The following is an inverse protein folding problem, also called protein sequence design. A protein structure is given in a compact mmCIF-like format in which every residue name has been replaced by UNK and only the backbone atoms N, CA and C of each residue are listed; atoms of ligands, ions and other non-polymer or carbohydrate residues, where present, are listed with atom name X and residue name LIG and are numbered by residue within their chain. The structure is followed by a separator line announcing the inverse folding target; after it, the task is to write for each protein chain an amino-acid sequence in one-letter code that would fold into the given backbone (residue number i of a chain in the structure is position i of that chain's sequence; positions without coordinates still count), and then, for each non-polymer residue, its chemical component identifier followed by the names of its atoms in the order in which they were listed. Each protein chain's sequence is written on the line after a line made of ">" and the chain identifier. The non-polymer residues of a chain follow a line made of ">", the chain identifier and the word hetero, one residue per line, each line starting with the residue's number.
data_IF_749928399876
#
_entry.id   IF_749928399876
#
_cell.length_a   1.000
_cell.length_b   1.000
_cell.length_c   1.000
_cell.angle_alpha   90.00
_cell.angle_beta   90.00
_cell.angle_gamma   90.00
#
_symmetry.space_group_name_H-M   'P 1'
#
loop_
_entity.id
_entity.type
_entity.pdbx_description
1 polymer ?
#
# COMPACT_ATOMS: atom_id res chain seq x y z
N UNK A 1 0.51 -16.57 20.56
CA UNK A 1 0.31 -16.08 19.77
C UNK A 1 0.98 -15.30 18.41
N UNK A 2 2.53 -15.76 18.53
CA UNK A 2 3.34 -15.98 17.71
C UNK A 2 3.48 -16.16 16.19
N UNK A 3 2.43 -17.36 16.04
CA UNK A 3 2.46 -18.26 14.92
C UNK A 3 2.03 -18.21 13.61
N UNK A 4 1.40 -16.89 13.71
CA UNK A 4 0.69 -16.48 12.36
C UNK A 4 1.35 -15.66 11.57
N UNK A 5 2.63 -15.19 11.85
CA UNK A 5 3.19 -14.27 11.00
C UNK A 5 4.44 -15.18 10.60
N UNK A 6 4.17 -15.76 9.51
CA UNK A 6 5.47 -16.34 8.39
C UNK A 6 6.68 -15.96 9.30
N UNK A 7 7.48 -17.45 9.40
CA UNK A 7 8.95 -17.35 9.94
C UNK A 7 9.60 -16.35 9.07
N UNK A 8 10.35 -15.26 9.67
CA UNK A 8 11.42 -14.71 8.49
C UNK A 8 12.46 -15.42 8.70
N UNK A 9 12.97 -15.46 6.93
CA UNK A 9 13.80 -15.76 6.47
C UNK A 9 15.00 -15.63 7.17
N UNK A 10 15.18 -14.73 7.42
CA UNK A 10 16.63 -14.07 8.42
C UNK A 10 15.97 -12.94 9.40
N UNK A 11 17.05 -13.26 10.66
CA UNK A 11 16.68 -12.27 11.14
C UNK A 11 16.43 -10.49 10.88
N UNK A 12 15.72 -9.62 12.07
CA UNK A 12 15.67 -8.19 11.54
C UNK A 12 17.01 -7.46 11.00
N UNK A 13 18.25 -8.06 11.98
CA UNK A 13 19.06 -7.16 12.01
C UNK A 13 19.95 -7.96 10.35
N UNK A 14 19.91 -8.90 9.99
CA UNK A 14 20.25 -9.31 8.33
C UNK A 14 19.32 -8.59 7.31
N UNK A 15 18.15 -8.54 7.73
CA UNK A 15 16.44 -7.68 6.62
C UNK A 15 17.27 -5.86 6.55
N UNK A 16 17.57 -5.58 7.60
CA UNK A 16 17.94 -4.28 7.85
C UNK A 16 19.04 -4.02 6.67
N UNK A 17 20.43 -4.74 7.28
CA UNK A 17 22.05 -4.75 6.98
C UNK A 17 21.86 -4.78 5.07
N UNK A 18 20.91 -5.70 5.01
CA UNK A 18 20.56 -6.28 2.75
C UNK A 18 20.08 -5.16 3.00
N UNK A 19 19.05 -4.63 2.82
CA UNK A 19 18.36 -3.56 2.67
C UNK A 19 18.50 -2.32 2.35
N UNK A 20 19.76 -2.02 3.58
CA UNK A 20 19.91 -0.66 3.80
C UNK A 20 21.45 -0.61 2.78
N UNK A 21 22.41 -1.49 3.00
CA UNK A 21 23.34 -1.78 1.92
C UNK A 21 22.90 -1.93 0.79
N UNK A 22 21.88 -2.44 0.06
CA UNK A 22 21.55 -3.09 -1.04
C UNK A 22 21.32 -1.79 -1.39
N UNK A 23 20.01 -0.50 -1.15
CA UNK A 23 19.60 0.42 -1.73
C UNK A 23 21.03 1.31 -1.94
N UNK A 24 21.72 1.72 -0.77
CA UNK A 24 22.52 2.49 -0.66
C UNK A 24 23.67 2.01 -2.19
N UNK A 25 24.31 0.93 -2.23
CA UNK A 25 25.15 0.64 -3.66
C UNK A 25 24.43 0.95 -4.58
N UNK A 26 23.46 0.75 -5.18
CA UNK A 26 22.43 1.17 -6.07
C UNK A 26 22.51 2.56 -6.27
N UNK A 27 22.39 3.44 -5.73
CA UNK A 27 22.07 4.82 -5.31
C UNK A 27 23.50 5.82 -5.94
N UNK A 28 24.34 5.03 -4.79
CA UNK A 28 26.09 5.29 -5.23
C UNK A 28 26.55 5.07 -6.41
N UNK A 29 25.97 3.59 -7.36
CA UNK A 29 26.32 3.46 -8.36
C UNK A 29 25.44 4.16 -9.70
N UNK A 30 24.24 4.48 -9.43
CA UNK A 30 23.57 5.43 -10.15
C UNK A 30 24.42 6.75 -10.49
N UNK A 31 24.35 7.44 -8.79
CA UNK A 31 25.30 8.50 -9.15
C UNK A 31 26.84 8.77 -9.75
N UNK A 32 27.09 7.60 -9.66
CA UNK A 32 28.48 7.49 -10.74
C UNK A 32 28.52 7.40 -12.07
N UNK A 33 27.30 6.81 -12.37
CA UNK A 33 27.36 6.34 -14.13
C UNK A 33 26.36 7.62 -14.64
N UNK A 34 25.96 8.69 -13.95
CA UNK A 34 25.11 9.61 -13.81
C UNK A 34 23.57 9.61 -14.66
N UNK A 35 23.41 8.46 -13.84
CA UNK A 35 21.50 8.03 -14.23
C UNK A 35 20.61 9.08 -13.17
N UNK A 36 19.89 9.47 -14.04
CA UNK A 36 19.20 10.99 -13.10
C UNK A 36 18.11 10.00 -12.63
N UNK A 37 17.39 9.34 -12.54
CA UNK A 37 16.19 8.77 -12.24
C UNK A 37 16.18 7.43 -11.95
N UNK A 38 16.21 7.15 -10.39
CA UNK A 38 15.73 6.43 -9.83
C UNK A 38 14.60 5.60 -9.00
N UNK A 39 14.38 4.84 -8.97
CA UNK A 39 12.81 4.47 -8.45
C UNK A 39 13.17 3.17 -7.43
N UNK A 40 13.05 3.46 -6.20
CA UNK A 40 13.16 2.11 -5.13
C UNK A 40 11.81 1.47 -4.93
N UNK A 41 11.77 0.05 -4.93
CA UNK A 41 10.74 0.03 -4.29
C UNK A 41 10.73 -0.54 -2.74
N UNK A 42 10.04 0.01 -1.80
CA UNK A 42 9.56 0.02 -0.42
C UNK A 42 7.84 -0.73 -0.25
N UNK A 43 7.61 -1.04 1.21
CA UNK A 43 6.71 -1.74 1.87
C UNK A 43 5.75 -0.76 2.67
N UNK A 44 4.79 -0.53 2.24
CA UNK A 44 3.26 0.28 3.21
C UNK A 44 3.85 -0.36 4.95
N UNK A 45 4.56 -1.83 5.30
CA UNK A 45 4.96 -1.82 6.76
C UNK A 45 5.73 -0.67 7.18
N UNK A 46 6.08 0.23 6.89
CA UNK A 46 6.77 1.18 7.10
C UNK A 46 5.90 2.52 8.20
N UNK A 47 4.78 2.46 8.10
CA UNK A 47 3.28 2.44 8.86
C UNK A 47 2.90 2.06 10.06
N UNK A 48 4.41 1.20 10.52
CA UNK A 48 4.36 0.46 12.10
C UNK A 48 3.27 -0.17 12.29
N UNK A 49 1.85 -0.58 11.51
CA UNK A 49 1.16 -1.63 11.77
C UNK A 49 1.43 -3.06 11.58
N UNK A 50 2.25 -2.77 10.53
CA UNK A 50 2.14 -4.53 10.28
C UNK A 50 3.58 -5.30 11.13
N UNK A 51 4.85 -4.37 11.80
CA UNK A 51 5.41 -4.82 12.82
C UNK A 51 5.40 -4.06 14.45
N UNK A 52 4.82 -3.18 14.79
CA UNK A 52 4.64 -3.21 15.77
C UNK A 52 4.49 -4.38 16.84
N UNK A 53 4.79 -4.20 18.20
CA UNK A 53 4.46 -4.80 19.32
C UNK A 53 3.07 -4.60 19.75
N UNK A 54 2.18 -5.30 19.61
CA UNK A 54 0.97 -5.27 20.18
C UNK A 54 0.13 -4.64 19.19
N UNK A 55 -1.30 -4.06 19.17
CA UNK A 55 -2.04 -3.51 18.29
C UNK A 55 -1.58 -2.04 17.50
N UNK A 56 -1.14 -1.87 16.79
CA UNK A 56 -1.08 -0.56 16.34
C UNK A 56 -2.45 0.01 15.58
N UNK A 57 -2.70 1.36 16.00
CA UNK A 57 -3.71 2.16 14.85
C UNK A 57 -3.00 3.07 14.10
N UNK A 58 -3.40 3.05 13.06
CA UNK A 58 -3.14 4.22 12.27
C UNK A 58 -3.50 5.72 12.20
N UNK A 59 -2.20 6.61 12.26
CA UNK A 59 -2.39 8.03 12.58
C UNK A 59 -3.39 8.34 12.52
N UNK A 60 -3.97 8.40 11.40
CA UNK A 60 -5.30 8.54 10.41
C UNK A 60 -5.77 7.90 8.89
N UNK A 61 -7.16 8.51 8.87
CA UNK A 61 -7.94 8.01 7.21
C UNK A 61 -7.84 9.54 6.83
N UNK A 62 -7.44 8.80 5.46
CA UNK A 62 -7.02 8.75 4.78
C UNK A 62 -5.18 8.47 5.05
N UNK A 63 -4.45 6.79 5.14
CA UNK A 63 -2.75 6.94 4.99
C UNK A 63 -2.19 7.62 4.23
N UNK A 64 -1.26 8.50 4.39
CA UNK A 64 -0.93 9.44 3.01
C UNK A 64 0.59 9.71 3.66
N UNK A 65 1.43 9.85 2.31
CA UNK A 65 2.69 10.10 2.63
C UNK A 65 3.66 11.33 3.38
N UNK A 66 3.98 10.70 4.40
CA UNK A 66 4.35 11.98 5.53
C UNK A 66 6.54 11.98 5.27
N UNK A 67 6.27 11.56 4.50
CA UNK A 67 8.60 11.30 4.49
C UNK A 67 8.59 11.43 2.98
N UNK A 68 9.87 11.31 3.13
CA UNK A 68 10.65 12.12 1.82
C UNK A 68 12.08 11.53 1.00
N UNK A 69 11.86 10.67 0.17
CA UNK A 69 12.79 9.75 -0.59
C UNK A 69 11.94 9.45 -1.72
N UNK A 70 12.54 9.44 -3.06
CA UNK A 70 11.84 8.24 -4.32
C UNK A 70 11.85 6.89 -4.00
N UNK A 71 10.67 6.77 -3.69
CA UNK A 71 9.85 5.40 -2.91
C UNK A 71 8.59 4.97 -3.00
N UNK A 72 8.27 3.71 -3.71
CA UNK A 72 6.97 2.85 -3.98
C UNK A 72 6.71 2.22 -2.72
N UNK A 73 5.80 2.46 -1.83
CA UNK A 73 5.58 1.97 -0.79
C UNK A 73 4.46 1.07 -1.60
N UNK A 74 4.78 -0.41 -1.67
CA UNK A 74 3.73 -1.39 -2.61
C UNK A 74 3.19 -1.93 -1.27
N UNK A 75 1.47 -1.82 -2.06
CA UNK A 75 0.71 -2.26 -1.00
C UNK A 75 0.63 -4.59 -1.23
N UNK A 76 0.10 -5.14 -0.37
CA UNK A 76 0.07 -6.44 -0.88
C UNK A 76 -0.18 -7.00 -2.24
N UNK A 77 0.43 -7.77 -2.94
CA UNK A 77 -0.14 -8.33 -4.37
C UNK A 77 -0.08 -10.08 -4.02
N UNK A 78 -1.26 -10.13 -3.78
CA UNK A 78 -1.57 -11.87 -3.53
C UNK A 78 -3.25 -11.90 -3.73
N UNK A 79 -3.17 -13.02 -4.99
CA UNK A 79 -4.19 -13.17 -5.79
C UNK A 79 -5.43 -14.22 -4.71
N UNK A 80 -4.40 -14.96 -4.24
CA UNK A 80 -5.24 -16.23 -3.40
C UNK A 80 -6.11 -15.99 -1.96
N UNK A 81 -5.52 -14.88 -1.26
CA UNK A 81 -6.13 -14.79 -0.19
C UNK A 81 -7.51 -13.94 0.47
N UNK A 82 -8.18 -13.51 -0.98
CA UNK A 82 -9.45 -12.79 -0.51
C UNK A 82 -10.88 -13.00 0.16
N UNK A 83 -10.32 -14.91 0.52
CA UNK A 83 -12.16 -15.07 1.08
C UNK A 83 -11.66 -14.57 2.30
N UNK A 84 -10.76 -14.19 2.99
CA UNK A 84 -11.10 -13.64 4.59
C UNK A 84 -10.99 -11.98 5.07
N UNK A 85 -11.43 -11.07 3.86
CA UNK A 85 -11.11 -9.95 3.98
C UNK A 85 -12.68 -9.36 4.48
N UNK A 86 -13.35 -9.93 4.17
CA UNK A 86 -14.77 -9.75 4.51
C UNK A 86 -15.19 -10.85 5.83
N UNK A 87 -15.22 -11.97 6.10
CA UNK A 87 -15.15 -12.30 7.56
C UNK A 87 -14.60 -12.30 8.89
N UNK A 88 -13.02 -12.09 8.47
CA UNK A 88 -11.90 -11.64 9.48
C UNK A 88 -11.30 -10.25 8.93
N UNK A 89 -11.94 -8.78 8.86
CA UNK A 89 -11.37 -7.43 8.39
C UNK A 89 -9.91 -7.35 9.99
N UNK A 90 -9.76 -7.81 10.88
CA UNK A 90 -8.86 -7.59 12.03
C UNK A 90 -7.38 -7.72 10.93
N UNK A 91 -7.89 -9.15 10.40
CA UNK A 91 -6.25 -9.44 9.97
C UNK A 91 -5.84 -9.00 8.95
N UNK A 92 -6.53 -8.33 8.31
CA UNK A 92 -6.17 -7.32 7.08
C UNK A 92 -5.77 -6.05 7.45
N UNK A 93 -5.95 -5.23 8.62
CA UNK A 93 -5.45 -4.37 9.30
C UNK A 93 -4.14 -3.57 8.54
N UNK A 94 -3.55 -4.89 8.55
CA UNK A 94 -1.46 -4.68 8.27
C UNK A 94 -1.60 -4.46 6.50
N UNK A 95 -2.94 -4.31 5.67
CA UNK A 95 -2.97 -4.33 4.21
C UNK A 95 -4.05 -2.85 4.02
N UNK A 96 -4.36 -2.52 5.23
CA UNK A 96 -5.77 -1.17 4.93
C UNK A 96 -6.61 -1.76 4.11
N UNK A 97 -6.46 -3.19 4.17
CA UNK A 97 -7.88 -3.71 3.29
C UNK A 97 -7.59 -3.00 1.74
N UNK A 98 -6.27 -2.97 1.18
CA UNK A 98 -6.48 -2.12 -0.07
C UNK A 98 -5.49 -3.82 -0.79
N UNK A 99 -5.69 -4.12 -1.84
CA UNK A 99 -5.31 -5.12 -2.83
C UNK A 99 -4.67 -4.29 -4.22
N UNK A 100 -3.31 -4.62 -4.38
CA UNK A 100 -2.76 -4.36 -5.63
C UNK A 100 -2.13 -4.87 -6.92
N UNK A 101 -3.01 -4.78 -7.78
CA UNK A 101 -2.90 -5.48 -8.84
C UNK A 101 -1.46 -5.73 -9.58
N UNK A 102 -1.29 -6.55 -10.27
CA UNK A 102 0.69 -6.40 -10.67
C UNK A 102 0.60 -5.97 -11.83
N UNK A 103 -0.38 -5.54 -12.71
CA UNK A 103 -0.64 -4.49 -14.02
C UNK A 103 -0.61 -3.14 -13.36
N UNK A 104 -1.31 -3.25 -12.18
CA UNK A 104 -1.50 -1.35 -11.98
C UNK A 104 -0.41 -1.25 -11.01
N UNK A 105 0.83 -2.15 -10.61
CA UNK A 105 1.83 -2.04 -9.86
C UNK A 105 2.61 -2.17 -11.24
N UNK A 106 2.47 -2.15 -12.16
CA UNK A 106 3.39 -2.37 -13.56
C UNK A 106 3.47 -0.90 -13.62
N UNK A 107 1.91 -0.19 -13.84
CA UNK A 107 2.34 1.25 -14.40
C UNK A 107 2.66 1.82 -13.28
N UNK A 108 2.15 1.77 -12.01
CA UNK A 108 3.21 2.53 -11.00
C UNK A 108 4.39 2.41 -10.74
N UNK A 109 5.79 1.84 -11.20
CA UNK A 109 6.60 1.34 -11.39
C UNK A 109 7.07 2.04 -12.47
N UNK A 110 6.00 2.27 -13.61
CA UNK A 110 6.49 2.63 -14.81
C UNK A 110 6.50 4.35 -14.64
N UNK A 111 5.43 5.07 -14.33
CA UNK A 111 5.19 6.53 -14.06
C UNK A 111 6.07 6.85 -13.32
N UNK A 112 6.92 6.93 -12.87
CA UNK A 112 8.02 7.37 -12.06
C UNK A 112 9.02 7.65 -12.96
N UNK A 113 9.43 6.49 -13.95
CA UNK A 113 10.28 6.50 -15.22
C UNK A 113 10.38 7.40 -16.04
N UNK A 114 8.90 7.69 -16.40
CA UNK A 114 8.55 8.73 -17.52
C UNK A 114 8.68 10.25 -16.66
N UNK A 115 8.54 10.48 -15.83
CA UNK A 115 8.45 11.27 -14.96
C UNK A 115 9.91 12.36 -14.36
N UNK A 116 10.39 13.12 -14.63
CA UNK A 116 11.52 13.96 -14.54
C UNK A 116 11.67 15.34 -13.63
N UNK A 117 12.43 15.44 -12.05
CA UNK A 117 12.71 16.95 -12.31
C UNK A 117 11.90 16.96 -10.86
N UNK A 118 10.73 15.84 -9.75
CA UNK A 118 9.67 15.74 -8.77
C UNK A 118 10.28 16.51 -7.93
N UNK A 119 12.59 16.19 -7.42
CA UNK A 119 12.65 16.00 -6.31
C UNK A 119 12.58 14.49 -5.77
N UNK A 120 13.22 14.43 -4.18
CA UNK A 120 12.74 12.94 -3.36
C UNK A 120 11.32 13.01 -3.58
N UNK A 121 10.69 12.10 -3.87
CA UNK A 121 9.42 11.72 -3.61
C UNK A 121 8.28 10.35 -2.84
N UNK A 122 7.84 10.74 -2.04
CA UNK A 122 7.20 9.08 -1.45
C UNK A 122 6.18 8.81 -2.25
N UNK A 123 5.92 7.84 -2.54
CA UNK A 123 4.26 7.44 -3.12
C UNK A 123 3.90 5.69 -2.52
N UNK A 124 2.21 5.79 -2.07
CA UNK A 124 1.50 4.81 -1.98
C UNK A 124 1.51 4.18 -3.30
N UNK A 125 2.13 2.93 -3.58
CA UNK A 125 2.03 2.35 -5.15
C UNK A 125 0.71 1.17 -4.67
N UNK A 126 -0.28 1.50 -4.14
CA UNK A 126 -1.32 0.62 -3.94
C UNK A 126 -3.01 1.23 -4.56
N UNK A 127 -4.07 0.25 -4.44
CA UNK A 127 -4.83 0.18 -5.07
C UNK A 127 -5.61 1.32 -3.91
N UNK A 128 -6.53 2.14 -4.69
CA UNK A 128 -7.31 3.12 -3.80
C UNK A 128 -9.06 2.79 -4.29
N UNK A 129 -8.96 1.68 -4.24
CA UNK A 129 -10.59 0.62 -3.84
C UNK A 129 -10.53 -0.32 -3.03
N UNK A 130 -11.41 -0.09 -1.78
CA UNK A 130 -11.48 -0.68 -0.56
C UNK A 130 -11.74 -2.64 -1.46
N UNK A 131 -11.06 -3.51 -0.55
CA UNK A 131 -12.11 -5.44 -1.37
C UNK A 131 -12.82 -5.67 -1.33
N UNK A 132 -13.99 -4.68 -0.51
CA UNK A 132 -15.35 -5.44 0.70
C UNK A 132 -16.42 -4.31 -0.30
N UNK A 133 -17.11 -5.03 -0.23
CA UNK A 133 -18.54 -4.14 -0.56
C UNK A 133 -19.20 -3.03 0.44
N UNK A 134 -18.45 -2.73 1.39
CA UNK A 134 -19.05 -2.07 2.58
C UNK A 134 -18.79 -0.39 2.35
N UNK A 135 -19.29 0.48 2.37
CA UNK A 135 -18.98 2.14 2.93
C UNK A 135 -17.87 2.20 3.87
N UNK A 136 -16.55 2.67 3.78
CA UNK A 136 -15.24 2.48 3.74
C UNK A 136 -15.37 3.34 5.35
N UNK A 137 -16.07 4.68 5.20
CA UNK A 137 -16.10 6.03 6.46
C UNK A 137 -17.05 4.90 7.70
N UNK A 138 -17.99 4.41 7.11
CA UNK A 138 -18.57 3.66 8.52
C UNK A 138 -17.92 2.26 8.84
N UNK A 139 -17.45 1.68 8.25
CA UNK A 139 -16.27 0.62 8.56
C UNK A 139 -14.98 1.24 9.45
N UNK A 140 -14.52 2.48 9.28
CA UNK A 140 -13.32 2.82 10.09
C UNK A 140 -13.89 3.35 10.92
N UNK A 141 -14.66 4.23 11.30
CA UNK A 141 -15.66 4.85 12.30
C UNK A 141 -16.01 3.71 12.96
N UNK A 142 -16.64 2.49 12.79
CA UNK A 142 -17.08 1.12 13.50
C UNK A 142 -16.11 0.65 14.65
N UNK A 143 -14.88 0.47 13.48
CA UNK A 143 -13.37 -0.01 14.33
C UNK A 143 -12.11 0.44 14.75
N UNK A 144 -12.35 1.53 14.22
CA UNK A 144 -11.44 2.46 14.88
C UNK A 144 -11.72 3.71 14.99
N UNK A 145 -12.60 4.27 16.19
CA UNK A 145 -13.33 5.47 16.50
C UNK A 145 -12.60 6.42 16.83
N UNK A 146 -11.31 6.19 17.10
CA UNK A 146 -10.00 7.13 18.12
C UNK A 146 -9.41 7.52 16.89
N UNK A 147 -9.38 6.97 15.51
CA UNK A 147 -8.41 7.01 14.19
C UNK A 147 -9.52 8.61 13.59
N UNK A 148 -8.72 9.51 13.70
CA UNK A 148 -9.00 10.88 13.07
C UNK A 148 -9.36 10.50 11.10
N UNK A 149 -10.65 10.72 10.57
CA UNK A 149 -10.39 10.75 9.12
C UNK A 149 -10.36 11.99 9.02
N UNK A 150 -9.39 12.58 8.61
CA UNK A 150 -8.76 14.27 8.08
C UNK A 150 -9.73 14.87 6.59
N UNK A 151 -10.38 13.92 6.05
CA UNK A 151 -11.10 14.29 4.68
C UNK A 151 -12.36 13.46 4.46
N UNK A 152 -13.72 14.09 4.12
CA UNK A 152 -13.92 12.99 3.25
C UNK A 152 -13.34 11.64 2.86
N UNK A 153 -14.41 10.65 2.58
CA UNK A 153 -13.61 9.52 1.54
C UNK A 153 -14.45 9.20 0.65
N UNK A 154 -14.28 8.57 -0.51
CA UNK A 154 -15.32 8.02 -1.48
C UNK A 154 -15.53 6.85 -0.76
N UNK A 155 -17.15 6.64 -1.26
CA UNK A 155 -17.92 5.48 -0.59
C UNK A 155 -16.64 4.07 -0.59
N UNK A 156 -15.85 4.19 -1.57
CA UNK A 156 -15.67 2.53 -1.44
C UNK A 156 -13.84 2.92 -1.68
N UNK A 157 -13.38 4.23 -1.29
CA UNK A 157 -12.39 4.32 -0.92
C UNK A 157 -11.16 3.80 0.05
N UNK A 158 -10.32 3.09 -0.56
CA UNK A 158 -9.15 2.19 0.64
C UNK A 158 -8.39 3.28 1.19
N UNK A 159 -8.12 3.06 2.64
CA UNK A 159 -7.62 3.82 3.09
C UNK A 159 -6.33 4.51 2.64
N UNK A 160 -5.52 3.41 2.60
CA UNK A 160 -4.07 3.40 1.80
C UNK A 160 -4.52 4.37 0.32
N UNK A 161 -4.29 5.42 0.51
CA UNK A 161 -4.39 6.61 -0.94
C UNK A 161 -3.13 6.66 -1.44
N UNK A 162 -3.13 6.05 -2.96
CA UNK A 162 -2.53 6.48 -4.12
C UNK A 162 -3.00 7.85 -4.97
N UNK A 163 -3.55 8.88 -4.37
CA UNK A 163 -3.74 9.92 -5.25
C UNK A 163 -2.71 10.57 -5.58
N UNK A 164 -1.39 10.54 -4.90
CA UNK A 164 -0.06 11.41 -5.07
C UNK A 164 0.03 10.95 -6.45
N UNK A 165 -0.11 9.82 -6.43
CA UNK A 165 0.65 8.64 -7.39
C UNK A 165 0.55 9.81 -9.04
N UNK A 166 -1.45 9.54 -8.75
CA UNK A 166 -2.47 10.04 -10.00
C UNK A 166 -1.60 11.20 -10.24
N UNK A 167 -1.64 11.96 -8.95
CA UNK A 167 -1.47 13.41 -9.52
C UNK A 167 -0.27 13.89 -9.76
N UNK A 168 0.70 13.56 -9.60
CA UNK A 168 2.59 13.83 -9.52
C UNK A 168 2.64 13.44 -10.92
N UNK A 169 2.79 11.57 -11.31
CA UNK A 169 3.40 10.98 -11.77
C UNK A 169 1.97 10.98 -13.03
N UNK A 170 0.85 11.15 -13.45
CA UNK A 170 0.17 11.24 -14.28
C UNK A 170 -0.58 9.71 -14.62
N UNK A 171 -0.39 9.01 -12.84
CA UNK A 171 -1.11 7.22 -13.43
C UNK A 171 -2.24 7.59 -13.73
N UNK A 172 -2.92 7.05 -14.94
CA UNK A 172 -4.42 7.05 -15.37
C UNK A 172 -5.79 6.37 -14.73
N UNK A 173 -5.29 5.48 -13.38
CA UNK A 173 -5.87 5.52 -12.12
C UNK A 173 -6.37 3.73 -12.37
N UNK A 174 -6.87 2.65 -11.68
CA UNK A 174 -6.31 1.65 -11.63
C UNK A 174 -7.32 0.76 -13.24
N UNK A 175 -6.98 -0.44 -13.43
CA UNK A 175 -7.43 -1.17 -14.49
C UNK A 175 -7.65 -2.29 -13.91
N UNK A 176 -7.52 -2.60 -12.77
CA UNK A 176 -7.73 -3.95 -11.92
C UNK A 176 -9.59 -3.95 -11.81
N UNK A 177 -9.97 -2.83 -11.51
CA UNK A 177 -11.06 -2.73 -11.23
C UNK A 177 -12.37 -3.19 -12.33
N UNK A 178 -11.85 -3.58 -13.52
CA UNK A 178 -12.19 -4.53 -14.63
C UNK A 178 -12.33 -5.88 -14.42
N UNK A 179 -10.93 -6.26 -13.40
CA UNK A 179 -10.52 -8.51 -13.64
C UNK A 179 -11.17 -8.40 -12.05
N UNK A 180 -10.93 -7.17 -11.21
CA UNK A 180 -11.48 -7.73 -9.70
C UNK A 180 -13.01 -7.07 -9.16
N UNK A 181 -13.41 -7.63 -8.37
CA UNK A 181 -14.67 -7.33 -7.55
C UNK A 181 -15.19 -7.51 -6.68
N UNK A 182 -15.26 -6.77 -5.79
CA UNK A 182 -15.56 -6.86 -4.07
C UNK A 182 -16.25 -8.04 -3.77
N UNK A 183 -16.02 -7.99 -2.87
CA UNK A 183 -16.44 -9.03 -2.16
C UNK A 183 -18.08 -8.72 -1.06
N UNK A 184 -18.93 -9.59 -0.52
CA UNK A 184 -19.73 -9.08 -0.18
C UNK A 184 -20.13 -9.67 1.55
N UNK A 185 -20.77 -9.31 2.20
CA UNK A 185 -20.66 -9.98 3.90
C UNK A 185 -20.68 -11.33 3.56
N UNK A 186 -21.10 -12.54 2.62
CA UNK A 186 -21.20 -13.70 2.75
C UNK A 186 -19.57 -14.03 2.14
N UNK A 187 -18.55 -13.17 2.01
CA UNK A 187 -17.64 -13.57 1.28
C UNK A 187 -18.00 -14.25 -0.14
N UNK A 188 -18.64 -13.64 -1.21
CA UNK A 188 -18.77 -14.09 -2.47
C UNK A 188 -18.64 -12.29 -3.11
N UNK A 189 -17.69 -12.93 -4.35
CA UNK A 189 -17.40 -11.91 -5.34
C UNK A 189 -18.76 -10.93 -6.17
N UNK A 190 -19.28 -9.81 -5.97
CA UNK A 190 -20.21 -9.37 -6.29
C UNK A 190 -19.75 -8.21 -7.27
N UNK A 191 -20.86 -8.37 -8.97
CA UNK A 191 -20.62 -7.00 -9.47
C UNK A 191 -20.89 -5.78 -8.63
N UNK A 192 -20.42 -4.91 -8.79
CA UNK A 192 -20.59 -3.45 -8.21
C UNK A 192 -21.35 -2.74 -9.56
N UNK A 193 -22.79 -2.78 -9.29
CA UNK A 193 -23.46 -1.96 -10.27
C UNK A 193 -23.05 -0.55 -10.10
#
# INVERSE_FOLDING_TARGET
>A
MLSKLGRMIVPDTETFRSNTQGTYNIIEASCKLGIPNIVIASNTAVYSVSFAQGDADYTSFPIEEDQHIYTLRIGQYNVDVFYSYVPEPGLWKVHGWSYTDSRDLGGMCEAPIQTLGLGCQVFNATSDTITNCRKMETFLREKYPNTPITREMGEFEAPLSNAKVQRRLGFPGETSKKYFRPWDATGKNQKVN
#
